data_IF_785725572402
#
_entry.id   IF_785725572402
#
_cell.length_a   1.000
_cell.length_b   1.000
_cell.length_c   1.000
_cell.angle_alpha   90.00
_cell.angle_beta   90.00
_cell.angle_gamma   90.00
#
_symmetry.space_group_name_H-M   'P 1'
#
loop_
_entity.id
_entity.type
_entity.pdbx_description
1 polymer ?
#
# COMPACT_ATOMS: atom_id res chain seq x y z
N UNK A 1 -14.21 -19.05 15.52
CA UNK A 1 -14.67 -18.30 15.08
C UNK A 1 -15.07 -18.55 13.82
N UNK A 2 -16.19 -18.60 13.69
CA UNK A 2 -16.69 -19.72 12.47
C UNK A 2 -16.48 -18.14 11.20
N UNK A 3 -15.49 -18.83 10.22
CA UNK A 3 -16.09 -17.53 9.39
C UNK A 3 -16.87 -18.78 8.09
N UNK A 4 -18.14 -18.34 8.50
CA UNK A 4 -19.74 -18.08 7.48
C UNK A 4 -19.11 -18.03 5.86
N UNK A 5 -19.51 -19.06 5.19
CA UNK A 5 -18.88 -18.79 3.96
C UNK A 5 -21.18 -18.82 3.17
N UNK A 6 -22.14 -18.59 3.98
CA UNK A 6 -23.09 -18.33 3.11
C UNK A 6 -23.19 -16.80 2.81
N UNK A 7 -23.26 -16.37 1.81
CA UNK A 7 -23.63 -16.25 0.68
C UNK A 7 -22.80 -15.50 -0.66
N UNK A 8 -22.37 -16.17 -1.25
CA UNK A 8 -21.46 -16.04 -2.66
C UNK A 8 -22.39 -15.16 -3.79
N UNK A 9 -23.71 -14.53 -3.07
CA UNK A 9 -24.47 -13.86 -4.65
C UNK A 9 -24.85 -13.03 -4.31
N UNK A 10 -24.22 -11.50 -3.11
CA UNK A 10 -23.91 -10.34 -2.83
C UNK A 10 -23.31 -9.51 -2.77
N UNK A 11 -22.94 -9.61 -4.47
CA UNK A 11 -21.56 -8.32 -4.82
C UNK A 11 -22.58 -7.23 -4.99
N UNK A 12 -22.50 -6.20 -4.07
CA UNK A 12 -22.77 -4.33 -4.07
C UNK A 12 -21.33 -3.66 -4.46
N UNK A 13 -21.53 -3.60 -5.88
CA UNK A 13 -20.83 -2.65 -6.57
C UNK A 13 -21.26 -0.99 -6.01
N UNK A 14 -20.47 -0.42 -5.16
CA UNK A 14 -20.37 0.96 -5.26
C UNK A 14 -19.33 1.79 -5.93
N UNK A 15 -20.13 2.04 -6.70
CA UNK A 15 -19.23 3.17 -7.38
C UNK A 15 -19.79 4.84 -6.80
N UNK A 16 -18.28 4.75 -6.17
CA UNK A 16 -18.62 6.74 -5.71
C UNK A 16 -18.72 7.25 -6.69
N UNK A 17 -19.68 7.78 -7.63
CA UNK A 17 -20.19 8.92 -8.10
C UNK A 17 -19.44 10.07 -7.83
N UNK A 18 -19.12 10.63 -6.53
CA UNK A 18 -18.65 11.94 -6.40
C UNK A 18 -18.13 12.72 -7.30
N UNK A 19 -17.51 12.24 -8.20
CA UNK A 19 -17.00 12.90 -9.18
C UNK A 19 -17.98 13.37 -10.29
N UNK A 20 -18.60 14.85 -10.65
CA UNK A 20 -19.00 15.22 -11.26
C UNK A 20 -18.04 15.61 -12.44
N UNK A 21 -18.32 14.65 -13.48
CA UNK A 21 -17.81 15.09 -15.29
C UNK A 21 -16.57 15.89 -15.48
N UNK A 22 -15.81 16.20 -14.16
CA UNK A 22 -14.40 16.97 -14.28
C UNK A 22 -12.99 16.53 -14.12
N UNK A 23 -13.62 15.30 -13.71
CA UNK A 23 -12.01 14.55 -13.72
C UNK A 23 -11.16 14.79 -15.71
N UNK A 24 -10.63 15.11 -15.74
CA UNK A 24 -9.73 15.74 -16.79
C UNK A 24 -8.61 14.46 -16.38
N UNK A 25 -8.59 13.41 -17.06
CA UNK A 25 -8.17 11.90 -17.14
C UNK A 25 -7.29 11.99 -15.92
N UNK A 26 -7.94 11.28 -14.58
CA UNK A 26 -7.20 11.32 -13.09
C UNK A 26 -7.43 9.75 -13.33
N UNK A 27 -6.25 9.35 -13.49
CA UNK A 27 -6.00 7.72 -13.04
C UNK A 27 -6.05 7.49 -11.63
N UNK A 28 -6.73 6.64 -11.00
CA UNK A 28 -6.46 5.63 -9.59
C UNK A 28 -5.21 4.21 -9.88
N UNK A 29 -4.58 4.63 -9.56
CA UNK A 29 -3.59 3.93 -9.59
C UNK A 29 -3.49 2.71 -8.07
N UNK A 30 -3.17 1.47 -8.17
CA UNK A 30 -2.82 0.26 -7.31
C UNK A 30 -3.45 0.47 -5.92
N UNK A 31 -4.99 0.27 -5.87
CA UNK A 31 -5.70 0.50 -4.69
C UNK A 31 -5.17 -0.69 -3.58
N UNK A 32 -4.78 -0.46 -2.54
CA UNK A 32 -3.59 -1.48 -1.58
C UNK A 32 -4.54 -1.15 -0.31
N UNK A 33 -5.08 -2.24 -0.04
CA UNK A 33 -6.56 -2.25 1.13
C UNK A 33 -6.06 -2.82 2.63
N UNK A 34 -6.64 -2.18 3.49
CA UNK A 34 -6.37 -2.71 4.85
C UNK A 34 -7.21 -2.73 5.74
N UNK A 35 -7.93 -3.98 6.62
CA UNK A 35 -8.75 -4.29 7.62
C UNK A 35 -8.29 -3.69 8.73
N UNK A 36 -8.92 -2.89 9.68
CA UNK A 36 -8.63 -2.98 10.68
C UNK A 36 -10.10 -2.69 11.86
N UNK A 37 -10.62 -3.36 12.96
CA UNK A 37 -11.38 -3.38 13.12
C UNK A 37 -12.45 -3.71 12.27
N UNK A 38 -13.43 -2.52 12.58
CA UNK A 38 -14.80 -2.46 11.57
C UNK A 38 -14.71 -1.91 10.74
N UNK A 39 -13.32 -1.42 10.21
CA UNK A 39 -12.95 -0.25 9.22
C UNK A 39 -11.80 -0.73 8.55
N UNK A 40 -12.55 -0.82 7.16
CA UNK A 40 -11.33 -1.09 5.78
C UNK A 40 -10.80 0.80 5.11
N UNK A 41 -9.46 0.44 5.28
CA UNK A 41 -9.12 1.79 4.54
C UNK A 41 -8.24 1.44 3.35
N UNK A 42 -8.50 2.01 2.53
CA UNK A 42 -8.32 1.58 1.01
C UNK A 42 -7.01 2.95 0.82
N UNK A 43 -5.94 2.77 0.80
CA UNK A 43 -4.92 3.66 0.20
C UNK A 43 -4.63 3.91 -2.10
N UNK A 44 -4.82 5.02 -2.17
CA UNK A 44 -4.97 4.90 -3.61
C UNK A 44 -4.11 6.20 -4.09
N UNK A 45 -3.50 6.14 -5.34
CA UNK A 45 -2.04 6.69 -6.10
C UNK A 45 -2.90 7.14 -7.22
N UNK A 46 -2.90 9.05 -6.51
CA UNK A 46 -3.42 9.96 -7.66
C UNK A 46 -2.51 10.11 -8.86
N UNK A 47 -3.47 10.43 -10.21
CA UNK A 47 -2.27 10.58 -11.00
C UNK A 47 -3.19 11.42 -12.19
N UNK A 48 -2.98 12.47 -12.34
CA UNK A 48 -3.42 13.64 -13.25
C UNK A 48 -2.68 13.24 -14.51
N UNK A 49 -2.97 13.52 -15.82
CA UNK A 49 -2.39 13.20 -17.20
C UNK A 49 -2.41 14.60 -17.96
N UNK A 50 -3.30 15.69 -17.15
CA UNK A 50 -3.71 17.06 -17.92
C UNK A 50 -2.59 18.18 -17.46
N UNK A 51 -1.80 18.12 -16.49
CA UNK A 51 -0.94 18.93 -16.00
C UNK A 51 0.38 18.46 -16.21
N UNK A 52 0.87 19.08 -16.97
CA UNK A 52 3.26 18.87 -16.33
C UNK A 52 3.43 19.20 -15.01
N UNK A 53 4.32 18.70 -14.75
CA UNK A 53 4.67 18.78 -13.85
C UNK A 53 5.17 19.71 -13.35
N UNK A 54 4.02 20.78 -12.47
CA UNK A 54 4.69 21.85 -12.33
C UNK A 54 5.57 21.95 -10.78
N UNK A 55 6.64 22.12 -10.82
CA UNK A 55 7.61 21.83 -9.47
C UNK A 55 5.98 22.74 -8.07
N UNK A 56 5.98 21.05 -7.61
CA UNK A 56 5.40 21.78 -6.54
C UNK A 56 3.91 21.67 -5.95
N UNK A 57 3.00 21.70 -7.40
CA UNK A 57 1.51 21.51 -7.30
C UNK A 57 0.84 20.48 -8.00
N UNK A 58 1.09 20.22 -8.95
CA UNK A 58 0.75 18.74 -9.30
C UNK A 58 0.80 17.08 -9.35
N UNK A 59 0.51 17.45 -7.71
CA UNK A 59 1.08 16.61 -6.90
C UNK A 59 0.37 14.95 -7.05
N UNK A 60 1.44 14.09 -7.28
CA UNK A 60 1.06 12.99 -7.61
C UNK A 60 1.09 12.22 -5.83
N UNK A 61 -0.27 12.21 -5.87
CA UNK A 61 -0.78 12.00 -4.37
C UNK A 61 -1.37 11.20 -3.86
N UNK A 62 -1.00 10.47 -2.62
CA UNK A 62 -1.61 9.55 -1.85
C UNK A 62 -3.22 9.77 -1.25
N UNK A 63 -3.68 9.11 -1.37
CA UNK A 63 -5.76 9.39 -0.77
C UNK A 63 -5.38 8.42 0.25
N UNK A 64 -5.98 8.60 0.53
CA UNK A 64 -6.42 7.38 1.98
C UNK A 64 -8.00 7.30 2.76
N UNK A 65 -8.98 6.27 2.03
CA UNK A 65 -10.24 6.32 2.58
C UNK A 65 -10.71 5.83 3.42
N UNK A 66 -11.02 5.72 4.51
CA UNK A 66 -11.58 5.17 5.14
C UNK A 66 -13.41 4.32 5.24
N UNK A 67 -13.81 3.37 5.15
CA UNK A 67 -15.02 2.72 5.10
C UNK A 67 -14.97 2.34 6.11
N UNK A 68 -16.76 2.50 6.83
CA UNK A 68 -16.96 1.55 8.02
C UNK A 68 -18.00 0.64 7.48
N UNK A 69 -17.74 -0.20 7.78
CA UNK A 69 -18.35 -1.48 7.88
C UNK A 69 -20.14 -1.54 8.87
N UNK A 70 -21.36 -1.14 7.87
CA UNK A 70 -22.33 -1.16 8.82
C UNK A 70 -23.48 -2.13 8.32
N UNK A 71 -23.95 -2.34 9.34
CA UNK A 71 -24.95 -3.62 8.93
C UNK A 71 -26.52 -2.79 8.57
N UNK A 72 -27.12 -2.69 7.64
CA UNK A 72 -28.48 -1.79 7.03
C UNK A 72 -29.37 -3.36 6.47
N UNK A 73 -30.41 -3.64 7.16
CA UNK A 73 -31.78 -4.47 6.55
C UNK A 73 -31.11 -5.62 6.41
N UNK A 74 -29.98 -5.82 7.42
CA UNK A 74 -29.68 -7.29 7.16
C UNK A 74 -28.54 -7.72 6.22
N UNK A 75 -28.22 -6.33 6.10
CA UNK A 75 -27.19 -6.56 4.61
C UNK A 75 -25.80 -5.78 5.46
N UNK A 76 -24.52 -6.33 5.11
CA UNK A 76 -23.22 -5.81 5.25
C UNK A 76 -23.31 -5.04 4.23
N UNK A 77 -23.06 -3.21 4.56
CA UNK A 77 -22.64 -2.21 3.72
C UNK A 77 -21.44 -1.64 4.18
N UNK A 78 -20.60 -0.93 3.52
CA UNK A 78 -20.20 -0.02 3.45
C UNK A 78 -20.15 1.33 3.40
N UNK A 79 -19.87 1.88 4.48
CA UNK A 79 -20.09 3.64 4.53
C UNK A 79 -18.77 4.28 4.37
N UNK A 80 -18.14 5.10 3.00
CA UNK A 80 -17.06 5.56 2.37
C UNK A 80 -17.15 6.91 3.24
N UNK A 81 -16.46 7.31 4.24
CA UNK A 81 -16.13 8.05 4.70
C UNK A 81 -14.93 9.24 3.80
N UNK A 82 -14.70 10.89 4.33
CA UNK A 82 -13.96 11.77 3.84
C UNK A 82 -12.61 10.77 3.61
N UNK A 83 -12.33 11.41 2.40
CA UNK A 83 -10.58 11.57 1.87
C UNK A 83 -9.70 12.37 2.46
N UNK A 84 -8.51 11.58 3.09
CA UNK A 84 -7.44 11.97 3.36
C UNK A 84 -6.19 11.90 2.41
N UNK A 85 -5.77 13.26 2.38
CA UNK A 85 -4.42 13.54 1.82
C UNK A 85 -3.35 13.20 2.62
N UNK A 86 -3.11 11.41 2.11
CA UNK A 86 -1.41 11.46 2.63
C UNK A 86 -0.14 11.84 2.10
N UNK A 87 0.44 12.89 2.82
CA UNK A 87 1.65 13.28 2.61
C UNK A 87 2.73 12.16 3.82
N UNK A 88 3.09 10.92 3.64
CA UNK A 88 4.29 10.79 4.27
C UNK A 88 4.96 11.97 4.26
N UNK A 89 6.24 12.30 5.37
CA UNK A 89 7.53 12.85 4.86
C UNK A 89 8.43 11.83 4.51
N UNK A 90 9.36 12.46 3.14
CA UNK A 90 10.42 11.16 3.43
C UNK A 90 11.00 11.60 4.42
N UNK A 91 11.53 10.51 5.09
CA UNK A 91 12.68 9.74 5.94
C UNK A 91 13.97 9.27 5.53
N UNK A 92 15.13 9.75 6.03
CA UNK A 92 16.08 9.15 5.27
C UNK A 92 17.01 9.89 4.31
N UNK A 93 17.22 11.07 3.83
CA UNK A 93 17.91 11.54 2.50
C UNK A 93 17.80 11.21 0.85
N UNK A 94 16.31 10.34 1.10
CA UNK A 94 16.10 10.24 0.13
C UNK A 94 14.80 11.31 -0.85
N UNK A 95 15.51 12.60 -1.32
CA UNK A 95 14.91 13.80 -1.62
C UNK A 95 14.70 13.18 -2.96
N UNK A 96 14.75 12.10 -4.03
CA UNK A 96 14.56 12.42 -5.10
C UNK A 96 13.78 11.27 -5.82
N UNK A 97 12.89 10.57 -4.95
CA UNK A 97 12.20 9.67 -5.17
C UNK A 97 10.53 10.04 -5.87
N UNK A 98 10.31 9.24 -6.46
CA UNK A 98 8.77 9.74 -7.18
C UNK A 98 8.40 8.74 -7.41
N UNK A 99 6.81 8.40 -8.05
CA UNK A 99 5.85 7.84 -8.56
C UNK A 99 5.49 6.76 -6.81
N UNK A 100 5.62 7.91 -5.62
CA UNK A 100 5.06 6.48 -4.95
C UNK A 100 4.27 6.70 -4.43
N UNK A 101 3.77 5.37 -4.73
CA UNK A 101 2.13 4.56 -4.71
C UNK A 101 2.24 3.19 -3.68
N UNK A 102 1.05 2.85 -3.48
CA UNK A 102 0.56 1.57 -2.98
C UNK A 102 0.96 0.07 -3.56
N UNK A 103 1.49 -0.87 -3.29
CA UNK A 103 1.56 -1.88 -3.69
C UNK A 103 0.92 -2.61 -4.46
N UNK A 104 -0.08 -2.28 -4.10
CA UNK A 104 -1.46 -3.02 -4.51
C UNK A 104 -1.60 -4.27 -3.78
N UNK A 105 -2.88 -4.98 -3.58
CA UNK A 105 -3.44 -5.46 -2.73
C UNK A 105 -3.64 -5.25 -1.58
N UNK A 106 -2.70 -5.67 -0.41
CA UNK A 106 -3.13 -6.05 0.99
C UNK A 106 -2.00 -5.15 1.81
N UNK A 107 -2.56 -4.22 2.98
CA UNK A 107 -1.54 -4.15 3.80
C UNK A 107 -1.73 -5.22 4.96
N UNK A 108 -1.06 -4.66 5.91
CA UNK A 108 -1.33 -5.03 7.48
C UNK A 108 -1.12 -4.83 8.83
N UNK A 109 -2.00 -5.12 9.80
CA UNK A 109 -1.96 -5.01 10.83
C UNK A 109 -1.12 -5.53 11.28
N UNK A 110 0.02 -5.08 12.51
CA UNK A 110 1.13 -6.11 13.03
C UNK A 110 0.49 -6.37 14.64
N UNK A 111 0.93 -7.20 15.13
CA UNK A 111 0.19 -7.81 16.53
C UNK A 111 0.21 -6.28 17.49
N UNK A 112 1.01 -5.21 17.39
CA UNK A 112 0.85 -4.50 18.26
C UNK A 112 0.25 -2.98 17.81
N UNK A 113 -1.21 -3.49 16.74
CA UNK A 113 -1.73 -2.70 16.13
C UNK A 113 -1.67 -1.34 15.36
N UNK A 114 -0.08 -1.56 15.20
CA UNK A 114 0.37 -0.52 13.86
C UNK A 114 0.10 -1.12 12.20
N UNK A 115 -0.66 -0.12 11.36
CA UNK A 115 -1.07 -0.42 10.22
C UNK A 115 0.28 -0.62 9.37
N UNK A 116 0.65 -0.96 8.41
CA UNK A 116 1.19 -0.87 7.80
C UNK A 116 0.96 -1.47 5.96
N UNK A 117 1.10 -0.27 5.39
CA UNK A 117 1.02 -0.57 3.98
C UNK A 117 1.71 -0.86 2.98
N UNK A 118 2.19 -1.83 1.78
CA UNK A 118 3.14 -2.25 1.21
C UNK A 118 3.29 -0.79 -0.04
N UNK A 119 4.45 -0.38 -0.43
CA UNK A 119 4.79 0.68 -0.72
C UNK A 119 5.72 0.46 -2.28
N UNK A 120 5.83 1.41 -3.36
CA UNK A 120 7.04 1.27 -4.17
C UNK A 120 6.71 2.86 -4.61
N UNK A 121 8.04 3.07 -4.97
CA UNK A 121 8.67 4.24 -6.26
C UNK A 121 9.53 3.97 -7.07
N UNK A 122 10.35 4.80 -7.37
CA UNK A 122 11.46 5.26 -8.74
C UNK A 122 12.67 6.00 -8.18
N UNK A 123 13.33 5.13 -8.08
CA UNK A 123 14.83 5.94 -8.02
C UNK A 123 14.73 7.04 -8.95
N UNK A 124 16.18 7.91 -8.43
CA UNK A 124 17.13 8.83 -9.49
C UNK A 124 17.40 8.01 -10.88
N UNK A 125 17.24 7.10 -10.97
CA UNK A 125 17.67 5.98 -12.12
C UNK A 125 16.60 5.52 -13.37
N UNK A 126 14.90 6.04 -12.56
CA UNK A 126 13.94 5.48 -12.86
C UNK A 126 13.55 3.81 -12.47
N UNK A 127 14.60 3.39 -11.52
CA UNK A 127 14.11 1.53 -11.32
C UNK A 127 13.56 2.21 -10.11
N UNK A 128 12.55 1.25 -9.88
CA UNK A 128 11.74 0.56 -8.97
C UNK A 128 12.24 0.42 -7.88
N UNK A 129 11.32 0.55 -6.65
CA UNK A 129 12.16 0.53 -5.13
C UNK A 129 11.24 0.28 -4.12
N UNK A 130 11.10 -0.57 -3.38
CA UNK A 130 10.27 -0.97 -2.03
C UNK A 130 10.43 -0.23 -1.48
N UNK A 131 9.43 0.10 -0.67
CA UNK A 131 9.19 0.69 0.59
C UNK A 131 7.87 0.60 1.36
N UNK A 132 7.84 0.57 2.95
CA UNK A 132 6.00 0.62 3.55
C UNK A 132 6.20 2.08 3.82
N UNK A 133 4.87 2.17 4.21
CA UNK A 133 4.29 3.01 4.69
C UNK A 133 3.63 2.83 6.17
N UNK A 134 4.00 3.16 6.92
CA UNK A 134 3.39 3.33 8.34
C UNK A 134 2.52 3.69 9.27
N UNK A 135 1.75 3.74 10.21
CA UNK A 135 1.20 4.84 11.02
C UNK A 135 2.09 4.99 12.43
N UNK A 136 2.06 6.33 12.59
CA UNK A 136 2.89 6.16 13.66
C UNK A 136 1.86 6.93 14.82
N UNK A 137 1.26 6.39 15.64
CA UNK A 137 0.41 6.85 16.97
C UNK A 137 0.79 8.25 17.44
N UNK A 138 2.26 7.99 18.31
CA UNK A 138 2.79 9.24 18.35
C UNK A 138 2.73 10.56 18.12
N UNK A 139 2.86 10.29 16.83
CA UNK A 139 2.97 11.54 15.73
C UNK A 139 1.59 12.09 15.10
N UNK A 140 0.78 11.24 14.95
CA UNK A 140 -0.51 10.70 14.25
C UNK A 140 -0.48 11.15 12.66
N UNK A 141 0.76 10.32 12.46
CA UNK A 141 1.08 10.51 11.16
C UNK A 141 1.64 9.39 10.43
N UNK A 142 1.67 9.61 9.11
CA UNK A 142 1.72 8.35 7.84
C UNK A 142 3.74 8.47 8.20
N UNK A 143 4.34 7.74 7.91
CA UNK A 143 5.66 7.68 7.23
C UNK A 143 6.11 6.54 6.58
N UNK A 144 6.92 7.02 5.48
CA UNK A 144 7.60 5.56 4.53
C UNK A 144 8.68 5.28 5.50
N UNK A 145 8.66 3.72 5.25
CA UNK A 145 9.89 3.34 5.76
C UNK A 145 11.75 4.18 5.04
N UNK A 146 12.46 4.55 6.08
CA UNK A 146 13.77 5.00 6.12
C UNK A 146 14.74 4.36 4.67
N UNK A 147 14.79 2.81 4.86
CA UNK A 147 15.64 2.11 4.09
C UNK A 147 14.72 2.02 2.65
N UNK A 148 15.19 2.39 1.36
CA UNK A 148 15.04 1.80 0.62
C UNK A 148 15.17 0.53 0.14
N UNK A 149 15.09 -0.31 -0.47
CA UNK A 149 15.04 -1.74 -0.72
C UNK A 149 14.77 -2.40 -2.37
N UNK A 150 14.79 -3.14 -2.81
CA UNK A 150 14.22 -4.29 -3.99
C UNK A 150 14.49 -3.24 -4.93
N UNK A 151 16.03 -2.82 -5.18
CA UNK A 151 16.35 -1.80 -6.91
C UNK A 151 15.51 -2.90 -7.79
N UNK A 152 14.93 -2.80 -8.71
CA UNK A 152 14.21 -3.36 -9.56
C UNK A 152 13.32 -4.38 -9.42
N UNK A 153 12.55 -3.77 -7.98
CA UNK A 153 11.69 -5.11 -7.71
C UNK A 153 10.60 -3.94 -7.73
N UNK A 154 8.92 -4.60 -7.76
CA UNK A 154 7.47 -4.15 -7.67
C UNK A 154 6.76 -5.22 -7.54
N UNK A 155 5.57 -4.43 -7.25
CA UNK A 155 4.14 -5.26 -6.62
C UNK A 155 4.26 -5.77 -5.52
N UNK A 156 5.44 -4.88 -4.39
CA UNK A 156 5.30 -5.61 -3.05
C UNK A 156 4.17 -6.01 -2.16
N UNK A 157 3.96 -7.06 -1.43
CA UNK A 157 3.59 -7.58 -0.42
C UNK A 157 3.68 -7.86 0.88
N UNK A 158 2.92 -7.31 1.75
CA UNK A 158 3.79 -7.54 3.54
C UNK A 158 2.69 -8.60 4.03
N UNK A 159 3.58 -9.28 5.23
CA UNK A 159 2.84 -9.82 5.72
C UNK A 159 3.64 -10.41 7.46
N UNK A 160 2.61 -10.39 8.50
CA UNK A 160 3.66 -10.43 9.74
C UNK A 160 3.77 -11.99 9.83
N UNK A 161 5.11 -12.09 10.17
CA UNK A 161 5.98 -13.60 10.44
C UNK A 161 6.72 -13.32 11.33
N UNK A 162 7.29 -15.00 11.49
CA UNK A 162 8.41 -14.94 12.85
C UNK A 162 8.64 -14.22 13.99
N UNK A 163 8.34 -14.68 15.20
CA UNK A 163 8.43 -13.23 16.15
C UNK A 163 8.05 -11.58 15.79
N UNK A 164 6.61 -12.21 15.16
CA UNK A 164 5.93 -10.40 15.24
C UNK A 164 6.89 -9.75 14.10
N UNK A 165 7.35 -10.16 12.91
CA UNK A 165 8.54 -9.02 12.43
C UNK A 165 7.43 -8.82 10.78
N UNK A 166 7.58 -7.75 10.16
CA UNK A 166 6.88 -7.32 8.72
C UNK A 166 8.15 -8.18 7.67
N UNK A 167 7.47 -8.59 6.93
CA UNK A 167 8.14 -9.41 5.82
C UNK A 167 7.00 -8.96 4.65
N UNK A 168 7.92 -8.59 3.62
CA UNK A 168 7.70 -8.06 2.59
C UNK A 168 8.24 -8.86 1.23
N UNK A 169 7.60 -9.84 0.58
CA UNK A 169 7.78 -10.07 -0.36
C UNK A 169 7.69 -9.32 -1.67
N UNK A 170 8.53 -9.31 -2.94
CA UNK A 170 8.19 -8.38 -4.42
C UNK A 170 8.88 -9.35 -5.59
N UNK A 171 8.51 -9.19 -6.46
CA UNK A 171 8.63 -9.48 -7.78
C UNK A 171 9.64 -8.72 -8.60
N UNK A 172 10.97 -9.21 -8.91
CA UNK A 172 12.31 -8.72 -9.39
C UNK A 172 12.74 -8.63 -10.78
N UNK A 173 13.39 -8.13 -11.04
CA UNK A 173 13.69 -7.88 -12.48
C UNK A 173 14.50 -9.08 -12.81
N UNK A 174 15.36 -10.16 -11.98
CA UNK A 174 15.52 -11.81 -12.01
C UNK A 174 14.70 -12.61 -12.70
N UNK A 175 13.34 -12.31 -12.39
CA UNK A 175 12.66 -13.50 -12.92
C UNK A 175 12.37 -14.04 -11.92
N UNK A 176 12.55 -13.78 -10.34
CA UNK A 176 11.95 -14.75 -9.08
C UNK A 176 11.25 -13.38 -7.93
N UNK A 177 10.80 -13.91 -6.71
CA UNK A 177 10.65 -12.81 -6.21
C UNK A 177 11.19 -12.80 -4.64
N UNK A 178 12.03 -11.39 -4.70
CA UNK A 178 13.00 -11.56 -3.15
C UNK A 178 12.42 -11.24 -2.22
N UNK A 179 12.54 -11.82 -1.39
CA UNK A 179 12.19 -11.57 0.46
C UNK A 179 12.96 -10.49 1.16
N UNK A 180 12.19 -10.11 2.03
CA UNK A 180 12.85 -8.96 2.91
C UNK A 180 12.17 -8.85 4.01
N UNK A 181 13.31 -8.73 4.91
CA UNK A 181 12.86 -8.82 6.45
C UNK A 181 12.95 -7.60 7.08
N UNK A 182 11.86 -6.84 7.86
CA UNK A 182 11.89 -5.81 8.55
C UNK A 182 12.90 -5.42 10.42
N UNK A 183 12.99 -4.31 10.42
CA UNK A 183 12.60 -3.88 11.85
C UNK A 183 11.48 -4.43 12.31
N UNK A 184 11.16 -4.16 13.61
CA UNK A 184 10.04 -4.78 14.04
C UNK A 184 8.90 -3.97 14.06
N UNK A 185 8.90 -2.95 13.71
CA UNK A 185 8.17 -1.54 13.83
C UNK A 185 8.24 -1.45 11.97
N UNK A 186 8.38 -2.02 10.97
CA UNK A 186 8.60 -1.55 9.72
C UNK A 186 9.18 -0.86 9.20
N UNK A 187 10.51 0.36 9.81
CA UNK A 187 11.07 1.24 9.85
C UNK A 187 12.21 0.97 8.69
N UNK A 188 12.63 -0.36 8.40
CA UNK A 188 13.95 -0.12 7.62
C UNK A 188 13.87 -1.42 6.96
N UNK A 189 14.43 -1.92 5.93
CA UNK A 189 13.78 -3.21 5.28
C UNK A 189 15.16 -3.65 4.94
N UNK A 190 15.47 -5.15 5.10
CA UNK A 190 16.94 -5.81 4.72
C UNK A 190 16.78 -7.21 3.76
N UNK A 191 17.53 -7.61 2.54
CA UNK A 191 17.50 -8.58 2.09
C UNK A 191 17.12 -9.83 3.20
N UNK A 192 16.55 -10.77 2.98
CA UNK A 192 16.36 -11.78 3.77
C UNK A 192 16.88 -13.04 2.99
N UNK A 193 18.28 -13.54 4.21
CA UNK A 193 19.07 -14.41 3.19
C UNK A 193 19.02 -16.20 3.74
N UNK A 194 17.43 -16.14 4.00
CA UNK A 194 17.21 -17.37 4.30
C UNK A 194 15.94 -18.28 2.95
N UNK A 195 15.70 -19.23 3.30
CA UNK A 195 15.55 -20.29 2.34
C UNK A 195 14.20 -20.26 1.47
N UNK A 196 13.59 -19.46 1.85
CA UNK A 196 12.16 -18.56 1.43
C UNK A 196 12.24 -18.01 0.24
N UNK A 197 14.01 -17.08 0.17
CA UNK A 197 14.27 -15.99 -1.08
C UNK A 197 14.47 -17.20 -2.20
N UNK A 198 13.61 -16.70 -3.19
CA UNK A 198 14.02 -16.51 -4.55
C UNK A 198 13.15 -18.18 -4.99
N UNK A 199 12.24 -18.33 -4.03
CA UNK A 199 11.62 -20.21 -3.95
C UNK A 199 10.51 -19.79 -5.46
N UNK A 200 9.92 -18.29 -5.57
CA UNK A 200 8.84 -18.27 -6.31
C UNK A 200 9.47 -17.60 -7.64
N UNK A 201 9.27 -18.23 -9.00
CA UNK A 201 9.60 -17.54 -9.98
C UNK A 201 8.67 -17.26 -10.79
N UNK A 202 8.54 -16.12 -12.07
CA UNK A 202 7.78 -15.74 -12.50
C UNK A 202 7.34 -16.34 -13.80
N UNK A 203 8.18 -17.13 -14.27
CA UNK A 203 8.26 -18.17 -15.20
C UNK A 203 8.28 -19.57 -15.54
N UNK A 204 7.89 -20.74 -15.67
CA UNK A 204 8.55 -22.09 -15.58
C UNK A 204 10.05 -21.78 -16.34
N UNK A 205 10.95 -21.97 -15.58
CA UNK A 205 12.67 -22.49 -16.29
C UNK A 205 12.24 -23.01 -17.84
#
# INVERSE_FOLDING_TARGET
MDISTSDKSLFCTQLVDTAANNFGTTEVLRPTTLVMEDSVYMLVGKYSRTTPPIQGENERGLLLVKGTVTEEDGKNKIWWNETHTAKPPPKGGYYLLTEVVGGGGSGTVMHDGTPIFPMQAKDEDGKSVLLSMRFTPSENKWELSFVVTGKGCRDPSIAEWEENRPFMMAHCDGGYYDVYMSTWNGAAWYPYVEPINRVWGNSRG
#
